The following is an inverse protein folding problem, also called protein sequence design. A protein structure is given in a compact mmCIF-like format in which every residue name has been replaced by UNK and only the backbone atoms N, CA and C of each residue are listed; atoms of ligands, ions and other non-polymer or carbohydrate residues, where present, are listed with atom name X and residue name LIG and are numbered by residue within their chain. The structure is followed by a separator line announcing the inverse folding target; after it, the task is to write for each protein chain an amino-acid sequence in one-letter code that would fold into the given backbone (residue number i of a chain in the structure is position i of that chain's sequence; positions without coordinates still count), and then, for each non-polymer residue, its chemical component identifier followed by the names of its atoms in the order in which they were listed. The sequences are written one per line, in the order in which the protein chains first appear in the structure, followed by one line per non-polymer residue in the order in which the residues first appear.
data_IF_423720752029
#
_entry.id   IF_423720752029
#
_cell.length_a   1.000
_cell.length_b   1.000
_cell.length_c   1.000
_cell.angle_alpha   90.00
_cell.angle_beta   90.00
_cell.angle_gamma   90.00
#
_symmetry.space_group_name_H-M   'P 1'
#
loop_
_entity.id
_entity.type
_entity.pdbx_description
1 polymer ?
#
# COMPACT_ATOMS: atom_id res chain seq x y z
N UNK A 1 -12.00 -17.34 -6.41
CA UNK A 1 -11.76 -15.91 -5.73
C UNK A 1 -11.93 -16.73 -3.64
N UNK A 2 -12.84 -16.83 -3.34
CA UNK A 2 -12.65 -16.84 -1.95
C UNK A 2 -11.82 -17.93 -1.32
N UNK A 3 -11.73 -19.27 -2.12
CA UNK A 3 -10.27 -20.15 -1.61
C UNK A 3 -8.98 -19.47 -1.52
N UNK A 4 -8.86 -18.96 -2.78
CA UNK A 4 -7.57 -18.44 -3.26
C UNK A 4 -7.27 -17.22 -2.12
N UNK A 5 -7.91 -16.06 -2.07
CA UNK A 5 -7.85 -14.88 -1.08
C UNK A 5 -7.94 -15.34 0.50
N UNK A 6 -8.55 -16.08 1.09
CA UNK A 6 -8.63 -16.91 2.01
C UNK A 6 -7.32 -17.20 2.43
N UNK A 7 -6.82 -18.22 1.80
CA UNK A 7 -5.60 -18.95 1.68
C UNK A 7 -4.28 -17.63 1.56
N UNK A 8 -4.62 -16.83 0.92
CA UNK A 8 -3.41 -15.26 0.66
C UNK A 8 -3.73 -14.73 2.08
N UNK A 9 -4.67 -14.44 2.88
CA UNK A 9 -4.72 -13.91 4.32
C UNK A 9 -3.75 -15.02 5.15
N UNK A 10 -4.63 -16.30 5.25
CA UNK A 10 -3.85 -17.67 5.82
C UNK A 10 -2.27 -17.76 5.50
N UNK A 11 -1.69 -17.26 4.07
CA UNK A 11 0.02 -17.14 3.67
C UNK A 11 0.32 -15.65 4.38
N UNK A 12 -0.19 -14.75 5.33
CA UNK A 12 0.11 -13.49 5.53
C UNK A 12 -0.11 -13.60 6.96
N UNK A 13 -0.31 -14.27 7.89
CA UNK A 13 -0.35 -15.02 9.31
C UNK A 13 -1.68 -15.69 9.93
N UNK A 14 -1.12 -16.18 10.92
CA UNK A 14 -2.41 -17.34 11.64
C UNK A 14 -3.69 -17.07 12.50
N UNK A 15 -3.07 -15.69 12.33
CA UNK A 15 -4.53 -15.10 13.01
C UNK A 15 -5.78 -14.57 12.49
N UNK A 16 -6.89 -14.59 12.86
CA UNK A 16 -7.77 -13.95 12.48
C UNK A 16 -8.47 -13.13 11.34
N UNK A 17 -7.59 -12.02 11.81
CA UNK A 17 -7.32 -10.89 10.93
C UNK A 17 -6.89 -10.95 9.46
N UNK A 18 -5.97 -11.84 9.22
CA UNK A 18 -5.73 -12.19 8.33
C UNK A 18 -6.72 -13.10 7.23
N UNK A 19 -7.30 -13.76 7.78
CA UNK A 19 -8.16 -14.05 7.44
C UNK A 19 -9.32 -13.17 6.82
N UNK A 20 -9.73 -12.86 7.81
CA UNK A 20 -10.61 -11.48 7.52
C UNK A 20 -10.62 -10.54 6.41
N UNK A 21 -8.97 -10.46 6.38
CA UNK A 21 -8.73 -9.58 5.22
C UNK A 21 -8.77 -9.99 4.12
N UNK A 22 -7.96 -11.06 3.83
CA UNK A 22 -8.18 -12.37 2.74
C UNK A 22 -9.79 -11.85 2.30
N UNK A 23 -10.66 -12.59 2.88
CA UNK A 23 -11.78 -12.53 2.66
C UNK A 23 -12.92 -11.34 2.21
N UNK A 24 -11.89 -10.11 2.84
CA UNK A 24 -12.41 -8.68 2.05
C UNK A 24 -12.29 -8.01 1.19
N UNK A 25 -10.84 -8.52 0.89
CA UNK A 25 -10.41 -8.98 -0.75
C UNK A 25 -11.51 -9.70 -1.40
N UNK A 26 -11.53 -10.76 -1.28
CA UNK A 26 -12.13 -11.63 -2.06
C UNK A 26 -13.81 -11.43 -2.47
N UNK A 27 -14.42 -10.51 -1.36
CA UNK A 27 -15.65 -9.65 -1.52
C UNK A 27 -15.78 -8.41 -2.48
N UNK A 28 -14.53 -7.77 -1.85
CA UNK A 28 -14.52 -6.50 -3.00
C UNK A 28 -14.76 -6.71 -4.54
N UNK A 29 -13.30 -7.70 -5.02
CA UNK A 29 -13.66 -8.39 -5.83
C UNK A 29 -14.54 -8.75 -6.59
N UNK A 30 -15.61 -9.69 -5.85
CA UNK A 30 -16.36 -10.66 -6.33
C UNK A 30 -17.58 -9.50 -7.19
N UNK A 31 -17.59 -8.44 -5.55
CA UNK A 31 -18.76 -7.12 -6.29
C UNK A 31 -18.63 -6.03 -7.48
N UNK A 32 -17.11 -5.92 -7.40
CA UNK A 32 -16.66 -5.00 -8.45
C UNK A 32 -16.91 -5.98 -9.66
N UNK A 33 -16.66 -7.42 -9.87
CA UNK A 33 -16.93 -8.17 -11.37
C UNK A 33 -18.37 -8.31 -11.76
N UNK A 34 -18.89 -8.55 -10.44
CA UNK A 34 -20.70 -8.66 -10.58
C UNK A 34 -21.91 -7.98 -10.62
N UNK A 35 -21.43 -6.57 -9.73
CA UNK A 35 -22.41 -5.58 -9.85
C UNK A 35 -22.03 -4.00 -10.59
N UNK A 36 -20.56 -3.81 -9.89
CA UNK A 36 -20.91 -2.41 -10.31
C UNK A 36 -19.43 -1.78 -11.23
N UNK A 37 -18.60 -2.85 -11.55
CA UNK A 37 -17.60 -2.47 -11.90
C UNK A 37 -17.64 -1.47 -13.53
N UNK A 38 -18.66 -2.45 -14.43
CA UNK A 38 -18.46 -1.20 -15.68
C UNK A 38 -19.27 -0.40 -15.26
N UNK A 39 -20.57 0.16 -14.01
CA UNK A 39 -20.51 1.52 -14.17
C UNK A 39 -19.76 2.28 -12.98
N UNK A 40 -18.72 1.86 -12.49
CA UNK A 40 -17.47 2.80 -11.88
C UNK A 40 -16.45 2.71 -13.08
N UNK A 41 -16.16 2.14 -14.04
CA UNK A 41 -15.53 2.59 -15.18
C UNK A 41 -15.93 3.46 -15.73
N UNK A 42 -17.05 3.96 -16.04
CA UNK A 42 -17.33 5.42 -17.01
C UNK A 42 -17.19 6.06 -15.88
N UNK A 43 -16.65 6.62 -14.17
CA UNK A 43 -16.56 7.30 -13.52
C UNK A 43 -15.06 7.70 -13.27
N UNK A 44 -14.69 8.78 -13.09
CA UNK A 44 -13.21 9.15 -12.67
C UNK A 44 -13.12 9.09 -11.56
N UNK A 45 -14.08 9.84 -11.02
CA UNK A 45 -13.48 10.12 -9.47
C UNK A 45 -14.05 9.37 -8.40
N UNK A 46 -15.28 8.70 -8.59
CA UNK A 46 -15.87 7.78 -7.37
C UNK A 46 -14.99 6.29 -7.37
N UNK A 47 -14.08 6.12 -8.74
CA UNK A 47 -13.55 4.78 -8.94
C UNK A 47 -12.39 5.07 -7.81
N UNK A 48 -11.74 6.11 -7.59
CA UNK A 48 -11.03 6.59 -7.10
C UNK A 48 -11.14 6.77 -5.33
N UNK A 49 -12.02 7.74 -5.09
CA UNK A 49 -12.29 8.14 -3.84
C UNK A 49 -13.65 7.12 -3.09
N UNK A 50 -13.81 5.50 -3.84
CA UNK A 50 -14.28 4.50 -3.05
C UNK A 50 -13.56 3.41 -2.72
N UNK A 51 -11.73 3.36 -3.21
CA UNK A 51 -11.26 2.84 -2.54
C UNK A 51 -10.07 3.12 -1.53
N UNK A 52 -9.83 4.38 -1.13
CA UNK A 52 -9.35 5.09 -0.19
C UNK A 52 -9.92 5.12 0.96
N UNK A 53 -11.06 4.65 1.57
CA UNK A 53 -11.69 4.24 2.55
C UNK A 53 -11.31 2.39 3.03
N UNK A 54 -11.84 1.83 1.45
CA UNK A 54 -11.45 0.38 1.50
C UNK A 54 -9.83 -0.39 2.08
N UNK A 55 -8.83 0.96 1.35
CA UNK A 55 -7.48 0.55 1.45
C UNK A 55 -7.10 0.72 3.03
N UNK A 56 -7.81 1.80 3.79
CA UNK A 56 -8.00 2.17 4.55
C UNK A 56 -7.89 0.99 5.85
N UNK A 57 -9.48 0.56 5.86
CA UNK A 57 -9.92 -0.54 6.36
C UNK A 57 -8.94 -1.78 6.40
N UNK A 58 -8.41 -1.99 4.79
CA UNK A 58 -7.41 -3.40 4.93
C UNK A 58 -6.08 -2.99 5.46
N UNK A 59 -5.69 -1.73 5.81
CA UNK A 59 -4.06 -2.00 6.46
C UNK A 59 -4.86 -2.20 7.50
N UNK A 60 -6.20 -1.44 8.40
CA UNK A 60 -6.02 -1.85 9.79
C UNK A 60 -6.28 -2.97 9.96
N UNK A 61 -7.04 -3.57 9.51
CA UNK A 61 -6.96 -5.43 9.14
C UNK A 61 -5.73 -5.82 9.01
N UNK A 62 -5.29 -5.57 8.44
CA UNK A 62 -3.40 -6.26 8.28
C UNK A 62 -2.99 -5.83 9.44
N UNK A 63 -2.51 -4.78 10.36
CA UNK A 63 -1.73 -4.36 10.95
C UNK A 63 -2.42 -5.00 12.48
N UNK A 64 -3.81 -4.67 12.86
CA UNK A 64 -4.60 -4.91 14.12
C UNK A 64 -3.46 -6.10 14.70
N UNK A 65 -3.88 -6.05 15.55
CA UNK A 65 -2.68 -6.83 17.31
C UNK A 65 -3.94 -8.19 17.48
N UNK A 66 -5.54 -7.71 17.34
CA UNK A 66 -6.52 -8.49 17.36
C UNK A 66 -7.85 -8.16 16.60
N UNK A 67 -8.86 -8.74 16.86
CA UNK A 67 -10.23 -8.56 16.02
C UNK A 67 -10.29 -7.18 17.31
N UNK A 68 -10.50 -7.60 17.90
CA UNK A 68 -11.15 -6.20 18.90
C UNK A 68 -10.66 -4.53 18.63
N UNK A 69 -9.14 -5.01 18.95
CA UNK A 69 -8.00 -3.65 18.33
C UNK A 69 -8.77 -3.13 16.39
N UNK A 70 -8.80 -3.99 15.74
CA UNK A 70 -8.80 -3.63 14.53
C UNK A 70 -10.62 -3.27 14.53
N UNK A 71 -11.56 -3.46 15.19
CA UNK A 71 -13.07 -2.37 14.57
C UNK A 71 -12.99 -1.32 16.01
N UNK A 72 -12.03 -1.39 16.74
CA UNK A 72 -11.98 0.25 17.80
C UNK A 72 -11.22 0.79 16.67
N UNK A 73 -9.98 0.28 15.78
CA UNK A 73 -9.73 1.78 14.48
C UNK A 73 -10.27 1.88 14.07
N UNK A 74 -10.72 1.01 13.03
CA UNK A 74 -12.17 1.12 11.84
C UNK A 74 -13.02 1.92 12.64
N UNK A 75 -13.81 2.02 13.90
CA UNK A 75 -14.32 2.88 13.96
C UNK A 75 -13.59 4.31 13.93
N UNK A 76 -12.67 4.23 14.57
CA UNK A 76 -11.84 5.81 14.43
C UNK A 76 -11.81 6.30 13.58
N UNK A 77 -11.22 5.19 12.68
CA UNK A 77 -11.17 5.88 10.82
C UNK A 77 -12.32 6.95 10.33
N UNK A 78 -13.49 6.18 10.84
CA UNK A 78 -14.90 6.60 10.64
C UNK A 78 -15.53 7.73 11.85
N UNK A 79 -14.79 8.20 12.39
CA UNK A 79 -14.72 9.74 13.30
C UNK A 79 -15.58 9.00 14.89
N UNK A 80 -15.94 7.59 15.21
CA UNK A 80 -16.42 7.00 16.00
C UNK A 80 -15.47 6.47 17.61
N UNK A 81 -14.34 6.88 17.21
CA UNK A 81 -13.31 6.59 18.15
C UNK A 81 -13.13 7.82 19.26
N UNK A 82 -13.93 9.03 19.27
CA UNK A 82 -14.20 9.53 20.22
C UNK A 82 -12.34 10.98 20.15
N UNK A 83 -11.58 10.92 19.29
CA UNK A 83 -10.43 11.23 18.97
C UNK A 83 -10.70 12.67 18.17
N UNK A 84 -10.15 13.46 18.11
CA UNK A 84 -10.09 14.98 17.45
C UNK A 84 -9.61 14.20 16.08
N UNK A 85 -9.96 15.30 15.31
CA UNK A 85 -9.73 15.27 13.75
C UNK A 85 -8.15 15.52 13.14
N UNK A 86 -7.40 16.11 14.10
CA UNK A 86 -6.16 16.01 13.82
C UNK A 86 -5.77 15.86 15.96
N UNK A 87 -4.06 15.91 15.79
CA UNK A 87 -3.30 15.59 17.02
C UNK A 87 -2.35 16.22 16.97
N UNK A 88 -1.46 16.51 18.24
CA UNK A 88 -0.02 16.53 17.71
C UNK A 88 0.85 15.27 17.21
N UNK A 89 0.59 13.96 17.49
CA UNK A 89 1.11 12.56 16.98
C UNK A 89 0.47 12.80 15.58
N UNK A 90 -0.50 13.18 15.01
CA UNK A 90 -0.98 13.01 13.51
C UNK A 90 0.17 14.08 12.53
N UNK A 91 0.72 14.85 13.24
CA UNK A 91 0.85 16.10 12.25
C UNK A 91 2.79 16.13 12.86
N UNK A 92 2.51 15.44 13.80
CA UNK A 92 4.43 15.08 14.01
C UNK A 92 4.72 13.98 12.68
N UNK A 93 4.20 12.99 12.57
CA UNK A 93 4.40 11.84 11.37
C UNK A 93 4.06 11.84 9.89
N UNK A 94 3.22 13.32 9.88
CA UNK A 94 2.80 14.03 8.64
C UNK A 94 4.00 14.45 8.11
N UNK A 95 4.58 15.16 9.35
CA UNK A 95 6.04 16.18 8.76
C UNK A 95 7.05 15.24 8.91
N UNK A 96 7.27 14.19 9.49
CA UNK A 96 8.42 13.53 9.72
C UNK A 96 8.44 12.56 8.79
N UNK A 97 7.42 11.77 8.02
CA UNK A 97 6.99 11.75 6.80
C UNK A 97 7.05 12.45 5.42
N UNK A 98 6.83 13.30 5.50
CA UNK A 98 6.36 14.43 4.49
C UNK A 98 7.52 14.35 3.29
N UNK A 99 8.64 14.09 2.99
CA UNK A 99 9.85 13.59 2.20
C UNK A 99 9.18 12.56 1.03
N UNK A 100 8.89 11.45 2.35
CA UNK A 100 8.67 10.10 2.02
C UNK A 100 7.39 9.89 0.57
N UNK A 101 6.10 11.11 1.59
CA UNK A 101 5.09 10.64 1.18
C UNK A 101 5.05 11.47 -0.03
N UNK A 102 5.69 12.69 -0.24
CA UNK A 102 5.44 13.12 -2.02
C UNK A 102 6.49 12.32 -2.38
N UNK A 103 7.30 11.85 -2.35
CA UNK A 103 8.13 10.61 -3.33
C UNK A 103 7.14 9.69 -3.52
N UNK A 104 6.26 8.61 -2.60
CA UNK A 104 5.47 8.04 -3.04
C UNK A 104 4.22 8.41 -3.47
N UNK A 105 3.77 9.98 -3.47
CA UNK A 105 2.49 10.34 -4.33
C UNK A 105 3.25 10.58 -5.70
N UNK A 106 4.36 11.23 -6.11
CA UNK A 106 4.81 11.43 -7.20
C UNK A 106 5.23 10.36 -8.42
N UNK A 107 5.54 8.96 -7.54
CA UNK A 107 6.15 7.70 -7.97
C UNK A 107 4.48 6.89 -8.10
N UNK A 108 3.63 7.08 -7.20
CA UNK A 108 2.37 6.32 -7.60
C UNK A 108 1.68 6.79 -8.68
N UNK A 109 2.31 8.73 -9.47
CA UNK A 109 1.56 8.72 -10.84
C UNK A 109 2.43 8.49 -11.97
N UNK A 110 1.76 8.27 -13.30
CA UNK A 110 2.24 7.94 -14.50
C UNK A 110 3.74 8.81 -14.71
N UNK A 111 3.88 10.50 -14.02
CA UNK A 111 4.71 11.01 -14.74
C UNK A 111 6.00 10.46 -14.23
N UNK A 112 6.89 9.62 -13.60
CA UNK A 112 8.02 9.25 -14.06
C UNK A 112 8.50 8.39 -14.77
N UNK A 113 7.22 7.33 -15.58
CA UNK A 113 7.58 6.52 -16.34
C UNK A 113 7.59 7.36 -17.95
N UNK A 114 6.86 8.55 -17.86
CA UNK A 114 6.37 9.68 -18.97
C UNK A 114 7.78 10.14 -18.91
N UNK A 115 8.40 10.72 -17.59
CA UNK A 115 9.86 10.88 -17.71
C UNK A 115 11.09 10.45 -18.48
N UNK A 116 11.06 8.95 -17.59
CA UNK A 116 12.07 8.10 -18.42
C UNK A 116 11.84 8.11 -20.21
N UNK A 117 10.58 7.55 -20.07
CA UNK A 117 10.15 7.45 -22.08
C UNK A 117 11.07 8.62 -22.73
N UNK A 118 10.51 10.06 -22.20
CA UNK A 118 10.80 10.91 -23.02
C UNK A 118 12.53 11.21 -23.24
N UNK A 119 13.09 10.44 -21.93
CA UNK A 119 14.37 10.83 -22.53
C UNK A 119 14.98 9.18 -23.08
N UNK A 120 14.29 8.67 -22.99
CA UNK A 120 14.70 7.48 -23.98
C UNK A 120 13.92 7.20 -25.30
N UNK A 121 13.56 7.90 -25.88
CA UNK A 121 13.28 8.88 -27.12
C UNK A 121 14.68 9.88 -27.98
N UNK A 122 15.42 9.89 -27.02
CA UNK A 122 16.92 10.82 -27.77
C UNK A 122 17.82 9.70 -27.59
N UNK A 123 18.73 9.77 -28.68
CA UNK A 123 20.08 8.53 -28.87
C UNK A 123 21.13 9.27 -27.61
N UNK A 124 21.17 10.35 -27.20
CA UNK A 124 22.05 10.69 -25.75
C UNK A 124 20.96 10.08 -24.73
N UNK A 125 19.97 10.66 -24.59
CA UNK A 125 19.38 9.78 -23.51
C UNK A 125 19.17 8.23 -23.16
N UNK A 126 18.81 7.75 -24.33
CA UNK A 126 18.74 6.37 -24.51
C UNK A 126 19.96 5.68 -24.08
N UNK A 127 21.39 6.25 -24.26
CA UNK A 127 22.68 5.57 -24.11
C UNK A 127 23.17 5.69 -22.56
N UNK A 128 22.65 7.02 -21.48
CA UNK A 128 22.83 7.35 -20.45
C UNK A 128 22.15 6.41 -19.51
N UNK A 129 20.44 6.34 -19.89
CA UNK A 129 19.77 5.21 -19.29
C UNK A 129 20.28 3.89 -19.11
N UNK A 130 21.22 3.14 -20.44
CA UNK A 130 21.28 2.44 -20.84
C UNK A 130 22.22 1.66 -19.81
N UNK A 131 23.15 2.34 -19.40
CA UNK A 131 24.17 3.11 -17.89
C UNK A 131 23.67 3.28 -16.98
N UNK A 132 22.85 4.12 -16.55
CA UNK A 132 22.16 4.72 -15.30
C UNK A 132 21.56 3.61 -14.57
N UNK A 133 20.73 3.09 -15.12
CA UNK A 133 19.72 2.22 -14.79
C UNK A 133 20.11 0.72 -14.12
N UNK A 134 21.40 0.19 -15.03
CA UNK A 134 21.66 -1.12 -13.95
C UNK A 134 22.22 -0.49 -12.44
N UNK A 135 23.62 0.59 -12.66
CA UNK A 135 23.99 1.42 -11.58
C UNK A 135 22.79 1.88 -10.39
N UNK A 136 22.10 2.04 -11.02
CA UNK A 136 21.08 2.40 -9.98
C UNK A 136 20.51 1.17 -9.54
N UNK A 137 20.13 0.36 -9.83
CA UNK A 137 19.43 -1.02 -9.57
C UNK A 137 20.50 -1.30 -8.64
N UNK A 138 21.60 -1.22 -8.43
CA UNK A 138 23.03 -1.96 -7.92
C UNK A 138 23.25 -1.30 -6.89
N UNK A 139 22.88 -0.09 -6.36
CA UNK A 139 23.17 1.09 -5.75
C UNK A 139 21.28 0.53 -4.75
N UNK A 140 20.48 0.58 -5.60
CA UNK A 140 19.35 0.20 -4.79
C UNK A 140 18.98 -1.11 -3.87
N UNK A 141 19.66 -2.05 -5.03
CA UNK A 141 19.92 -3.38 -4.11
C UNK A 141 20.57 -3.08 -2.76
N UNK A 142 22.19 -2.79 -3.38
CA UNK A 142 22.95 -2.67 -1.96
C UNK A 142 22.41 -1.51 -0.61
N UNK A 143 21.82 -0.57 -1.13
CA UNK A 143 20.91 0.08 0.07
C UNK A 143 20.14 -0.55 0.69
N UNK A 144 19.17 -1.18 -0.12
CA UNK A 144 18.17 -2.45 0.45
C UNK A 144 18.70 -3.92 1.56
N UNK A 145 19.95 -4.04 1.01
CA UNK A 145 20.45 -4.75 2.03
C UNK A 145 21.26 -4.18 2.96
N UNK A 146 21.70 -3.27 2.70
CA UNK A 146 22.41 -2.19 3.65
C UNK A 146 21.14 -2.14 5.21
N UNK A 147 20.26 -1.81 4.90
CA UNK A 147 18.84 -1.65 5.77
C UNK A 147 18.51 -3.14 6.04
N UNK A 148 18.76 -3.91 5.27
CA UNK A 148 18.20 -5.68 6.31
C UNK A 148 19.12 -5.98 6.80
N UNK A 149 20.24 -5.46 6.70
CA UNK A 149 21.40 -5.98 7.55
C UNK A 149 22.04 -5.15 8.90
N UNK A 150 21.40 -3.47 8.95
CA UNK A 150 20.99 -2.91 10.10
C UNK A 150 19.63 -3.07 10.64
N UNK A 151 18.79 -3.52 10.29
CA UNK A 151 17.15 -4.21 10.84
C UNK A 151 17.75 -5.11 11.41
N UNK A 152 18.60 -5.37 12.52
CA UNK A 152 18.65 -6.90 13.92
C UNK A 152 17.29 -7.11 14.30
N UNK A 153 16.26 -6.72 13.27
CA UNK A 153 14.80 -7.59 13.69
C UNK A 153 14.24 -8.07 11.71
N UNK A 154 14.65 -9.44 12.08
CA UNK A 154 13.80 -10.16 10.73
C UNK A 154 12.75 -9.94 10.68
N UNK A 155 11.89 -9.01 10.22
CA UNK A 155 10.34 -8.88 10.49
C UNK A 155 10.46 -9.83 9.36
N UNK A 156 10.59 -11.34 9.57
CA UNK A 156 9.27 -11.87 8.76
C UNK A 156 7.94 -11.88 9.25
N UNK A 157 7.11 -10.84 8.69
CA UNK A 157 5.91 -10.54 8.65
C UNK A 157 4.85 -11.54 9.62
N UNK A 158 5.25 -12.27 8.66
CA UNK A 158 4.33 -13.95 9.12
C UNK A 158 4.91 -14.72 10.32
N UNK A 159 5.80 -14.25 11.18
CA UNK A 159 6.34 -14.65 12.61
C UNK A 159 5.87 -14.00 13.75
N UNK A 160 4.48 -13.40 13.40
CA UNK A 160 4.18 -13.01 14.48
C UNK A 160 3.49 -14.29 14.99
N UNK A 161 3.89 -14.54 16.19
CA UNK A 161 3.61 -15.90 16.89
C UNK A 161 3.83 -15.23 18.40
#
# INVERSE_FOLDING_TARGET
MFLVWGLTGLWHGAAWNFVLWGLFFAVLLAAEKLWYGHGLEKTRLLKHLYMFPLLAVSFVLFNAADLPAAGQQIAALFGFGGLPASGVESLYYLRSYAVVLVIALLGATPLPVKAVQRLRDTSAGSAVLSAAEPVALVLLLALCTAYLVDGSFNPFLYFRF
#
